data_IF_945189564612
#
_entry.id   IF_945189564612
#
_cell.length_a   1.000
_cell.length_b   1.000
_cell.length_c   1.000
_cell.angle_alpha   90.00
_cell.angle_beta   90.00
_cell.angle_gamma   90.00
#
_symmetry.space_group_name_H-M   'P 1'
#
loop_
_entity.id
_entity.type
_entity.pdbx_description
1 polymer ?
#
# COMPACT_ATOMS: atom_id res chain seq x y z
N UNK A 1 -25.00 29.77 19.25
CA UNK A 1 -23.98 29.74 18.72
C UNK A 1 -22.97 28.19 18.72
N UNK A 2 -23.52 27.57 17.82
CA UNK A 2 -23.27 26.41 17.99
C UNK A 2 -21.76 25.85 17.67
N UNK A 3 -20.84 25.32 18.27
CA UNK A 3 -18.85 25.09 18.32
C UNK A 3 -19.38 23.57 17.06
N UNK A 4 -19.20 23.72 15.80
CA UNK A 4 -19.04 22.45 14.78
C UNK A 4 -18.00 22.33 15.14
N UNK A 5 -17.25 21.36 16.24
CA UNK A 5 -16.47 20.15 16.41
C UNK A 5 -16.23 19.25 15.26
N UNK A 6 -15.64 19.91 14.11
CA UNK A 6 -15.11 18.63 12.82
C UNK A 6 -14.09 17.36 13.09
N UNK A 7 -15.09 16.37 13.65
CA UNK A 7 -14.62 14.95 13.59
C UNK A 7 -13.52 14.88 12.72
N UNK A 8 -12.20 14.64 12.75
CA UNK A 8 -11.21 14.65 11.94
C UNK A 8 -11.65 12.76 11.56
N UNK A 9 -11.79 12.57 10.15
CA UNK A 9 -12.19 11.35 9.97
C UNK A 9 -10.72 10.29 10.34
N UNK A 10 -11.43 9.15 11.60
CA UNK A 10 -11.13 8.21 11.63
C UNK A 10 -9.84 7.48 10.40
N UNK A 11 -10.17 7.74 8.72
CA UNK A 11 -9.21 7.41 8.00
C UNK A 11 -8.42 7.66 7.87
N UNK A 12 -7.69 8.43 8.74
CA UNK A 12 -6.07 8.48 8.43
C UNK A 12 -5.69 8.10 9.51
N UNK A 13 -6.24 7.05 10.24
CA UNK A 13 -5.15 5.65 10.96
C UNK A 13 -5.33 4.43 10.18
N UNK A 14 -5.69 4.59 9.36
CA UNK A 14 -5.89 3.20 9.06
C UNK A 14 -5.40 2.75 7.50
N UNK A 15 -4.64 4.20 7.44
CA UNK A 15 -3.79 4.28 5.98
C UNK A 15 -2.12 3.64 6.54
N UNK A 16 -1.69 3.89 7.71
CA UNK A 16 -0.58 3.62 8.70
C UNK A 16 -0.12 2.58 9.63
N UNK A 17 -1.53 2.12 9.99
CA UNK A 17 -1.69 1.61 10.87
C UNK A 17 -1.57 -0.09 11.16
N UNK A 18 -2.09 -0.43 9.77
CA UNK A 18 -2.13 -2.24 9.45
C UNK A 18 -0.98 -2.49 9.32
N UNK A 19 -0.03 -1.99 9.33
CA UNK A 19 1.36 -2.24 9.51
C UNK A 19 1.99 -3.60 10.27
N UNK A 20 1.93 -3.02 11.97
CA UNK A 20 2.46 -3.64 12.49
C UNK A 20 1.82 -4.78 13.84
N UNK A 21 0.10 -4.97 13.46
CA UNK A 21 -0.19 -5.74 14.33
C UNK A 21 -0.96 -7.13 13.65
N UNK A 22 -0.71 -7.83 13.36
CA UNK A 22 -1.31 -9.82 13.04
C UNK A 22 -0.29 -10.31 13.15
N UNK A 23 0.24 -11.02 13.78
CA UNK A 23 -0.34 -12.60 14.50
C UNK A 23 -0.70 -13.17 14.14
N UNK A 24 0.41 -14.13 13.54
CA UNK A 24 0.44 -15.90 13.29
C UNK A 24 -1.17 -16.55 13.47
N UNK A 25 -1.42 -16.85 11.79
CA UNK A 25 -2.13 -18.12 11.85
C UNK A 25 -1.59 -18.85 9.99
N UNK A 26 -1.38 -20.14 10.43
CA UNK A 26 -1.48 -21.43 9.18
C UNK A 26 -2.85 -21.66 9.40
N UNK A 27 -3.02 -21.75 7.51
CA UNK A 27 -3.81 -22.57 7.05
C UNK A 27 -3.84 -22.42 5.28
N UNK A 28 -3.34 -23.22 4.71
CA UNK A 28 -3.45 -23.42 3.33
C UNK A 28 -5.16 -23.90 3.43
N UNK A 29 -6.33 -23.23 2.39
CA UNK A 29 -6.88 -23.67 1.92
C UNK A 29 -7.07 -23.54 0.13
N UNK A 30 -6.71 -25.24 -0.18
CA UNK A 30 -6.48 -25.15 -1.32
C UNK A 30 -7.76 -24.85 -2.09
N UNK A 31 -7.19 -23.53 -3.25
CA UNK A 31 -8.19 -22.87 -3.83
C UNK A 31 -8.12 -23.46 -5.50
N UNK A 32 -9.26 -24.24 -6.00
CA UNK A 32 -8.87 -24.95 -7.21
C UNK A 32 -8.98 -24.57 -8.42
N UNK A 33 -8.29 -24.17 -9.19
CA UNK A 33 -7.36 -24.38 -10.50
C UNK A 33 -8.27 -23.26 -11.13
N UNK A 34 -7.95 -22.34 -11.27
CA UNK A 34 -8.20 -21.19 -12.32
C UNK A 34 -6.82 -21.22 -13.10
N UNK A 35 -6.21 -22.49 -13.88
CA UNK A 35 -5.04 -21.86 -14.52
C UNK A 35 -5.18 -20.98 -15.44
N UNK A 36 -4.28 -20.06 -14.76
CA UNK A 36 -3.90 -18.27 -16.05
C UNK A 36 -2.98 -19.07 -16.27
N UNK A 37 -3.29 -19.46 -17.64
CA UNK A 37 -1.99 -19.85 -18.61
C UNK A 37 -1.13 -18.39 -18.83
N UNK A 38 0.13 -18.62 -18.88
CA UNK A 38 0.70 -17.62 -19.73
C UNK A 38 2.05 -16.50 -18.44
N UNK A 39 2.78 -17.16 -17.36
CA UNK A 39 4.08 -16.33 -17.55
C UNK A 39 4.91 -16.19 -18.72
N UNK A 40 4.91 -14.87 -19.05
CA UNK A 40 5.74 -14.41 -20.11
C UNK A 40 6.98 -14.76 -19.48
N UNK A 41 8.29 -15.02 -20.42
CA UNK A 41 9.28 -14.88 -20.00
C UNK A 41 9.90 -13.16 -19.36
N UNK A 42 9.13 -12.49 -18.95
CA UNK A 42 9.32 -10.86 -18.34
C UNK A 42 9.64 -11.27 -16.89
N UNK A 43 10.91 -10.66 -16.49
CA UNK A 43 11.06 -10.98 -15.03
C UNK A 43 10.75 -9.67 -14.39
N UNK A 44 10.76 -9.27 -12.79
CA UNK A 44 10.55 -8.28 -12.39
C UNK A 44 11.21 -6.72 -13.07
N UNK A 45 10.66 -5.54 -13.27
CA UNK A 45 10.89 -4.55 -13.71
C UNK A 45 12.29 -4.21 -12.84
N UNK A 46 13.65 -3.93 -13.52
CA UNK A 46 14.92 -3.60 -12.62
C UNK A 46 14.53 -2.73 -11.40
N UNK A 47 15.49 -3.34 -10.69
CA UNK A 47 15.18 -2.53 -8.95
C UNK A 47 13.89 -3.22 -8.19
N UNK A 48 12.90 -3.23 -8.47
CA UNK A 48 12.09 -3.78 -7.82
C UNK A 48 12.53 -4.95 -6.56
N UNK A 49 13.05 -6.07 -7.46
CA UNK A 49 13.03 -7.19 -6.59
C UNK A 49 14.00 -7.00 -5.43
N UNK A 50 15.46 -5.91 -5.55
CA UNK A 50 15.97 -4.93 -4.51
C UNK A 50 15.27 -4.52 -3.44
N UNK A 51 14.43 -4.21 -4.02
CA UNK A 51 13.10 -3.17 -3.10
C UNK A 51 12.48 -3.93 -2.08
N UNK A 52 11.89 -5.20 -2.98
CA UNK A 52 10.85 -6.28 -2.14
C UNK A 52 12.20 -6.75 -1.27
N UNK A 53 13.79 -7.25 -1.65
CA UNK A 53 13.86 -7.93 -0.70
C UNK A 53 14.49 -6.96 0.76
N UNK A 54 14.35 -5.45 0.12
CA UNK A 54 14.86 -4.84 1.49
C UNK A 54 13.74 -5.04 1.87
N UNK A 55 12.55 -4.73 2.18
CA UNK A 55 11.03 -4.81 2.40
C UNK A 55 10.99 -5.61 3.26
N UNK A 56 11.42 -6.79 3.10
CA UNK A 56 11.01 -7.78 3.88
C UNK A 56 12.54 -7.97 4.74
N UNK A 57 13.11 -6.63 5.29
CA UNK A 57 14.65 -6.88 5.80
C UNK A 57 15.65 -8.16 5.50
N UNK A 58 15.29 -8.29 4.72
CA UNK A 58 16.06 -9.49 3.75
C UNK A 58 15.73 -11.24 4.22
N UNK A 59 14.75 -11.18 4.38
CA UNK A 59 14.11 -12.34 5.26
C UNK A 59 13.76 -12.32 4.07
N UNK A 60 13.91 -13.88 3.41
CA UNK A 60 13.86 -14.71 1.97
C UNK A 60 12.61 -15.67 2.60
N UNK A 61 10.67 -15.64 2.04
CA UNK A 61 10.15 -16.41 1.72
C UNK A 61 11.33 -17.74 0.86
N UNK A 62 10.34 -18.88 0.94
CA UNK A 62 10.39 -19.59 0.10
C UNK A 62 9.41 -19.65 -1.09
N UNK A 63 10.17 -19.59 -2.22
CA UNK A 63 9.00 -19.20 -3.58
C UNK A 63 8.36 -17.47 -3.68
N UNK A 64 9.42 -16.85 -2.79
CA UNK A 64 9.04 -15.43 -2.78
C UNK A 64 8.89 -14.70 -4.48
N UNK A 65 10.56 -15.10 -4.57
CA UNK A 65 10.47 -14.74 -6.30
C UNK A 65 9.72 -15.29 -7.29
N UNK A 66 8.96 -16.45 -6.97
CA UNK A 66 8.20 -16.99 -8.05
C UNK A 66 6.27 -16.32 -7.61
N UNK A 67 6.45 -16.12 -6.92
CA UNK A 67 4.95 -15.15 -5.84
C UNK A 67 5.04 -14.24 -6.38
N UNK A 68 6.11 -13.54 -6.44
CA UNK A 68 6.48 -11.95 -6.72
C UNK A 68 5.66 -11.81 -8.46
N UNK A 69 6.55 -12.68 -9.07
CA UNK A 69 6.30 -12.83 -10.42
C UNK A 69 4.55 -12.85 -11.03
N UNK A 70 4.07 -13.90 -10.49
CA UNK A 70 2.58 -14.20 -10.48
C UNK A 70 1.70 -12.63 -10.36
N UNK A 71 2.31 -12.15 -9.04
CA UNK A 71 1.48 -10.32 -8.89
C UNK A 71 1.74 -9.54 -10.02
N UNK A 72 3.29 -9.74 -10.34
CA UNK A 72 3.23 -8.93 -11.25
C UNK A 72 2.58 -9.28 -12.64
N UNK A 73 2.27 -10.37 -13.03
CA UNK A 73 2.14 -10.86 -14.03
C UNK A 73 0.10 -10.14 -13.84
N UNK A 74 0.25 -10.56 -12.99
CA UNK A 74 -1.69 -9.99 -12.76
C UNK A 74 -1.57 -8.12 -12.23
N UNK A 75 -0.44 -7.94 -11.75
CA UNK A 75 -0.69 -6.19 -11.79
C UNK A 75 -0.53 -5.36 -12.72
N UNK A 76 0.08 -5.95 -13.90
CA UNK A 76 0.21 -5.19 -15.38
C UNK A 76 -0.62 -5.34 -15.69
N UNK A 77 -2.00 -6.72 -15.83
CA UNK A 77 -3.04 -7.10 -16.34
C UNK A 77 -4.02 -5.82 -15.86
N UNK A 78 -4.04 -5.38 -15.01
CA UNK A 78 -4.80 -3.65 -14.59
C UNK A 78 -4.86 -2.62 -14.97
N UNK A 79 -3.54 -2.35 -16.03
CA UNK A 79 -3.12 -1.15 -16.71
C UNK A 79 -3.16 -1.01 -17.58
N UNK A 80 -3.03 -0.03 -18.18
CA UNK A 80 -3.26 0.02 -20.05
C UNK A 80 -1.96 -0.51 -21.05
N UNK A 81 -0.94 -0.31 -20.07
CA UNK A 81 0.47 -0.47 -20.78
C UNK A 81 1.30 -0.74 -19.92
N UNK A 82 2.31 -1.63 -20.13
CA UNK A 82 3.42 -1.94 -19.00
C UNK A 82 4.38 -1.15 -18.32
N UNK A 83 4.29 0.31 -19.06
CA UNK A 83 5.20 1.29 -18.52
C UNK A 83 4.50 2.28 -17.70
N UNK A 84 3.18 1.89 -17.79
CA UNK A 84 2.22 2.83 -16.65
C UNK A 84 2.42 1.90 -15.18
N UNK A 85 2.26 0.02 -15.77
CA UNK A 85 2.14 -0.56 -14.33
C UNK A 85 3.53 -0.22 -14.05
N UNK A 86 4.60 -0.21 -14.49
CA UNK A 86 6.09 -0.06 -14.28
C UNK A 86 6.12 1.67 -12.86
N UNK A 87 5.34 2.13 -13.52
CA UNK A 87 5.63 3.81 -12.70
C UNK A 87 4.66 3.61 -11.70
N UNK A 88 3.32 2.87 -11.40
CA UNK A 88 2.68 2.71 -10.51
C UNK A 88 3.33 1.74 -9.80
N UNK A 89 3.72 0.74 -10.16
CA UNK A 89 4.50 -0.02 -9.16
C UNK A 89 6.08 0.80 -8.41
N UNK A 90 6.41 1.63 -8.91
CA UNK A 90 7.66 2.31 -8.38
C UNK A 90 6.92 3.15 -7.49
N UNK A 91 5.52 3.79 -7.09
CA UNK A 91 4.99 4.77 -5.90
C UNK A 91 4.69 3.61 -5.27
N UNK A 92 4.39 2.50 -5.56
CA UNK A 92 4.12 1.37 -4.48
C UNK A 92 4.81 0.17 -4.36
N UNK A 93 5.81 -0.42 -4.16
CA UNK A 93 6.28 -1.77 -4.09
C UNK A 93 5.05 -2.80 -3.42
N UNK A 94 5.04 -2.53 -2.26
CA UNK A 94 4.13 -3.41 -1.68
C UNK A 94 2.97 -3.85 -2.25
N UNK A 95 2.75 -3.62 -2.94
CA UNK A 95 1.81 -4.14 -3.98
C UNK A 95 2.17 -5.39 -4.65
N UNK A 96 3.40 -6.02 -4.92
CA UNK A 96 3.79 -6.83 -5.42
C UNK A 96 5.16 -7.57 -4.43
N UNK A 97 4.73 -7.70 -2.47
CA UNK A 97 4.84 -7.98 -2.02
C UNK A 97 4.39 -9.61 -1.55
N UNK A 98 4.78 -10.48 -1.52
CA UNK A 98 3.69 -11.95 -1.27
C UNK A 98 3.27 -12.19 0.10
N UNK A 99 4.12 -11.66 1.08
CA UNK A 99 3.90 -11.49 2.30
C UNK A 99 2.38 -10.41 2.92
N UNK A 100 2.04 -9.62 2.21
CA UNK A 100 1.05 -8.41 2.05
C UNK A 100 0.21 -8.87 1.07
N UNK A 101 0.51 -9.22 0.07
CA UNK A 101 -0.90 -8.73 -0.95
C UNK A 101 -0.92 -10.85 -1.30
N UNK A 102 -1.64 -10.81 -2.10
CA UNK A 102 -2.26 -12.13 -3.31
C UNK A 102 -2.62 -11.97 -4.16
N UNK A 103 -3.28 -12.78 -5.14
CA UNK A 103 -3.36 -12.85 -6.74
C UNK A 103 -4.91 -12.30 -6.46
N UNK A 104 -5.82 -12.83 -5.53
CA UNK A 104 -6.94 -12.62 -5.47
C UNK A 104 -7.56 -11.38 -4.72
N UNK A 105 -6.77 -10.47 -3.81
CA UNK A 105 -6.43 -9.12 -3.41
C UNK A 105 -6.66 -8.12 -5.01
N UNK A 106 -5.25 -8.33 -5.98
CA UNK A 106 -5.70 -7.57 -6.90
C UNK A 106 -6.87 -7.82 -7.48
N UNK A 107 -7.29 -8.78 -7.93
CA UNK A 107 -8.15 -9.29 -8.77
C UNK A 107 -9.60 -8.91 -8.63
N UNK A 108 -9.55 -8.97 -7.21
CA UNK A 108 -11.06 -8.96 -6.80
C UNK A 108 -11.27 -7.73 -6.40
N UNK A 109 -10.12 -7.00 -5.64
CA UNK A 109 -10.15 -5.43 -5.81
C UNK A 109 -10.41 -4.49 -7.22
N UNK A 110 -9.57 -4.96 -7.64
CA UNK A 110 -10.04 -4.42 -9.49
C UNK A 110 -11.36 -4.26 -9.55
N UNK A 111 -11.23 -5.62 -9.69
CA UNK A 111 -12.82 -6.20 -10.17
C UNK A 111 -14.16 -5.44 -9.59
N UNK A 112 -13.84 -5.08 -7.97
CA UNK A 112 -14.87 -4.31 -7.22
C UNK A 112 -14.67 -2.79 -7.71
N UNK A 113 -13.90 -2.14 -8.15
CA UNK A 113 -13.56 -1.06 -8.66
C UNK A 113 -13.70 -0.90 -10.03
N UNK A 114 -13.84 -1.37 -10.97
CA UNK A 114 -14.37 -1.56 -12.47
C UNK A 114 -16.04 -1.74 -12.35
N UNK A 115 -16.55 -2.25 -11.42
CA UNK A 115 -18.14 -2.51 -10.91
C UNK A 115 -18.42 -1.12 -10.72
N UNK A 116 -17.81 -0.59 -9.06
CA UNK A 116 -18.10 0.57 -9.18
C UNK A 116 -17.92 2.06 -9.86
N UNK A 117 -16.53 2.01 -10.42
CA UNK A 117 -16.24 3.67 -11.25
C UNK A 117 -16.39 3.27 -12.53
N UNK A 118 -16.57 2.04 -13.18
CA UNK A 118 -16.31 1.74 -14.69
C UNK A 118 -14.39 1.50 -14.91
N UNK A 119 -14.41 1.18 -16.17
CA UNK A 119 -13.01 1.04 -16.52
C UNK A 119 -11.89 2.34 -16.48
N UNK A 120 -12.41 3.16 -17.02
CA UNK A 120 -11.42 4.97 -16.74
C UNK A 120 -11.52 5.57 -15.54
N UNK A 121 -12.31 5.22 -14.37
CA UNK A 121 -12.70 5.89 -12.92
C UNK A 121 -12.04 4.75 -12.26
N UNK A 122 -11.86 3.16 -12.31
CA UNK A 122 -11.01 2.12 -11.54
C UNK A 122 -9.23 2.64 -12.70
N UNK A 123 -9.27 2.86 -13.45
CA UNK A 123 -8.03 2.95 -14.02
C UNK A 123 -7.14 4.35 -13.56
N UNK A 124 -8.11 5.44 -13.69
CA UNK A 124 -7.68 6.52 -12.70
C UNK A 124 -7.56 6.18 -10.94
N UNK A 125 -8.26 6.04 -10.40
CA UNK A 125 -8.08 5.71 -9.01
C UNK A 125 -6.86 4.86 -8.88
N UNK A 126 -6.60 3.38 -9.28
CA UNK A 126 -4.89 2.64 -9.59
C UNK A 126 -4.10 3.24 -9.90
N UNK A 127 -4.23 4.45 -10.88
CA UNK A 127 -2.40 5.14 -10.98
C UNK A 127 -2.12 6.06 -9.62
N UNK A 128 -3.81 6.90 -9.47
CA UNK A 128 -3.63 7.41 -8.35
C UNK A 128 -2.90 7.28 -7.21
N UNK A 129 -3.24 6.05 -6.91
CA UNK A 129 -3.28 5.27 -5.14
C UNK A 129 -3.18 3.60 -5.93
N UNK A 130 -1.80 3.28 -6.22
CA UNK A 130 -1.98 1.64 -6.71
C UNK A 130 -1.95 0.76 -5.47
N UNK A 131 -1.31 1.07 -4.35
CA UNK A 131 -1.63 0.72 -2.81
C UNK A 131 -3.15 0.19 -2.52
N UNK A 132 -4.07 0.69 -3.00
CA UNK A 132 -5.72 0.44 -2.93
C UNK A 132 -5.68 -1.24 -3.77
N UNK A 133 -4.91 -1.48 -4.58
CA UNK A 133 -4.73 -3.45 -4.88
C UNK A 133 -4.18 -4.17 -3.79
N UNK A 134 -3.20 -3.38 -2.80
CA UNK A 134 -3.21 -4.17 -2.02
C UNK A 134 -4.29 -4.57 -0.67
N UNK A 135 -5.64 -4.14 -0.66
CA UNK A 135 -6.63 -4.00 -0.04
C UNK A 135 -7.28 -5.05 0.02
N UNK A 136 -8.36 -5.66 0.29
CA UNK A 136 -8.97 -7.14 0.93
C UNK A 136 -10.30 -5.92 0.43
N UNK A 137 -10.92 -6.80 -1.13
CA UNK A 137 -11.58 -6.16 -1.77
C UNK A 137 -13.31 -5.76 -0.53
N UNK A 138 -13.90 -6.85 0.18
CA UNK A 138 -14.74 -6.57 0.73
C UNK A 138 -14.60 -5.58 2.40
N UNK A 139 -13.36 -5.46 2.07
CA UNK A 139 -13.08 -3.95 3.16
C UNK A 139 -13.38 -2.63 2.39
N UNK A 140 -12.78 -2.90 0.82
CA UNK A 140 -13.15 -1.63 0.08
C UNK A 140 -14.69 -1.12 -0.63
N UNK A 141 -14.93 -2.76 -0.18
CA UNK A 141 -16.56 -2.70 -0.54
C UNK A 141 -17.63 -1.82 0.49
N UNK A 142 -17.22 -1.71 1.64
CA UNK A 142 -17.79 -1.27 2.74
C UNK A 142 -17.64 0.46 3.14
N UNK A 143 -16.52 0.88 2.19
CA UNK A 143 -16.21 2.21 1.79
C UNK A 143 -17.25 3.15 1.18
N UNK A 144 -17.61 4.29 1.32
CA UNK A 144 -18.26 5.10 0.44
C UNK A 144 -17.35 5.65 -0.75
N UNK A 145 -18.01 5.95 -2.33
CA UNK A 145 -17.32 5.98 -3.33
C UNK A 145 -16.20 7.32 -3.60
N UNK A 146 -16.85 8.08 -2.75
CA UNK A 146 -16.43 9.71 -2.10
C UNK A 146 -15.15 9.67 -0.98
N UNK A 147 -15.04 8.62 -0.18
CA UNK A 147 -14.61 8.09 0.57
C UNK A 147 -12.59 7.36 -0.45
N UNK A 148 -12.99 6.80 -1.13
CA UNK A 148 -12.52 5.72 -1.71
C UNK A 148 -11.49 6.69 -3.06
N UNK A 149 -12.23 7.95 -3.60
CA UNK A 149 -11.88 8.95 -4.56
C UNK A 149 -11.22 9.95 -3.51
N UNK A 150 -11.36 10.36 -2.34
CA UNK A 150 -10.33 11.03 -1.78
C UNK A 150 -9.34 10.35 -1.22
N UNK A 151 -9.11 9.10 -0.50
CA UNK A 151 -8.03 8.62 -0.88
C UNK A 151 -7.22 8.42 -1.60
N UNK A 152 -7.65 8.51 -2.69
CA UNK A 152 -6.68 8.75 -4.36
C UNK A 152 -6.11 10.30 -4.53
N UNK A 153 -7.48 11.10 -4.49
CA UNK A 153 -6.43 12.47 -4.05
C UNK A 153 -5.54 12.74 -3.21
N UNK A 154 -5.73 11.83 -1.97
CA UNK A 154 -5.04 12.38 -0.68
C UNK A 154 -3.72 11.89 -1.35
N UNK A 155 -3.23 10.46 -1.44
CA UNK A 155 -2.10 10.32 -2.09
C UNK A 155 -1.21 11.13 -3.40
N UNK A 156 -1.95 11.59 -4.62
CA UNK A 156 -1.47 12.76 -5.13
C UNK A 156 -0.96 14.02 -4.45
N UNK A 157 -1.87 14.56 -3.81
CA UNK A 157 -1.47 15.81 -2.72
C UNK A 157 -0.28 15.23 -1.56
N UNK A 158 -0.39 14.01 -1.14
CA UNK A 158 1.16 13.78 -0.03
C UNK A 158 1.96 13.64 -1.22
N UNK A 159 2.21 13.13 -2.68
CA UNK A 159 3.38 13.19 -3.50
C UNK A 159 3.83 14.40 -4.03
N UNK A 160 2.52 15.52 -3.89
CA UNK A 160 3.13 16.61 -4.71
C UNK A 160 4.07 17.35 -3.63
N UNK A 161 3.73 17.16 -2.59
CA UNK A 161 3.92 17.45 -1.33
C UNK A 161 4.98 16.99 -0.24
N UNK A 162 5.90 16.01 -0.98
CA UNK A 162 6.94 15.24 -0.69
C UNK A 162 8.12 16.05 0.32
N UNK A 163 8.55 16.95 -0.55
CA UNK A 163 9.26 17.94 0.29
C UNK A 163 8.69 18.49 2.11
N UNK A 164 7.79 19.26 2.07
CA UNK A 164 6.68 19.55 3.36
C UNK A 164 6.72 18.18 4.16
N UNK A 165 6.51 17.52 3.68
CA UNK A 165 5.61 15.92 4.66
C UNK A 165 7.06 15.49 4.94
N UNK A 166 8.55 15.21 4.33
CA UNK A 166 9.27 15.05 4.77
C UNK A 166 10.04 16.63 6.26
N UNK A 167 9.65 17.33 5.59
CA UNK A 167 9.88 18.68 6.67
C UNK A 167 9.43 18.61 8.11
N UNK A 168 8.00 18.07 7.49
CA UNK A 168 6.96 17.93 9.11
C UNK A 168 7.49 17.12 9.96
N UNK A 169 7.70 15.89 9.30
CA UNK A 169 7.83 14.59 9.54
C UNK A 169 9.47 13.97 10.74
N UNK A 170 10.70 15.25 9.91
CA UNK A 170 11.96 15.19 10.37
C UNK A 170 11.70 16.15 11.84
N UNK A 171 10.69 17.16 11.48
CA UNK A 171 10.49 18.38 12.52
C UNK A 171 9.52 17.81 13.57
N UNK A 172 8.95 17.14 13.54
CA UNK A 172 8.04 16.22 14.76
C UNK A 172 8.85 15.16 15.07
N UNK A 173 10.02 14.27 14.61
CA UNK A 173 10.67 13.65 15.20
C UNK A 173 12.00 14.15 16.06
N UNK A 174 12.46 15.15 15.38
CA UNK A 174 13.74 16.16 16.24
C UNK A 174 12.99 16.77 17.33
N UNK A 175 11.76 17.30 17.51
CA UNK A 175 10.70 17.33 18.58
C UNK A 175 10.87 16.48 19.39
N UNK A 176 10.11 15.37 19.22
CA UNK A 176 10.08 14.05 20.06
C UNK A 176 11.25 13.76 20.29
N UNK A 177 12.29 13.47 19.74
CA UNK A 177 13.73 13.15 20.56
C UNK A 177 14.44 14.45 21.53
N UNK A 178 13.95 15.37 21.19
CA UNK A 178 14.44 16.44 22.37
C UNK A 178 13.79 16.17 23.78
N UNK A 179 12.46 16.31 23.61
CA UNK A 179 11.52 15.78 24.63
C UNK A 179 11.54 14.81 25.34
N UNK A 180 12.57 13.90 24.75
CA UNK A 180 13.07 12.39 25.32
C UNK A 180 14.29 12.75 26.31
N UNK A 181 15.21 13.17 25.31
CA UNK A 181 16.16 14.00 26.33
C UNK A 181 16.06 14.58 27.42
N UNK A 182 15.30 15.74 27.23
CA UNK A 182 15.08 16.69 28.47
C UNK A 182 14.46 15.88 29.74
N UNK A 183 13.24 14.56 29.26
CA UNK A 183 12.55 13.54 30.59
C UNK A 183 14.18 13.34 31.24
N UNK A 184 14.94 12.69 30.18
CA UNK A 184 16.06 11.62 31.12
C UNK A 184 16.99 12.40 31.12
N UNK A 185 17.31 13.80 31.30
CA UNK A 185 18.00 14.86 31.89
C UNK A 185 17.24 15.39 33.34
N UNK A 186 15.94 15.54 33.20
CA UNK A 186 15.31 15.72 34.08
C UNK A 186 15.37 14.57 35.04
N UNK A 187 15.37 13.83 34.96
CA UNK A 187 15.19 12.56 36.14
C UNK A 187 16.13 12.06 36.53
N UNK A 188 17.54 12.40 36.13
CA UNK A 188 18.87 11.51 36.40
C UNK A 188 19.80 12.94 36.97
N UNK A 189 19.25 14.16 37.30
CA UNK A 189 19.46 14.77 37.92
C UNK A 189 20.82 15.71 37.16
N UNK A 190 21.09 15.28 36.16
CA UNK A 190 21.80 16.13 35.03
C UNK A 190 21.46 17.77 35.29
N UNK A 191 20.76 18.31 35.36
CA UNK A 191 20.12 19.64 35.64
C UNK A 191 19.72 20.11 36.69
#
# INVERSE_FOLDING_TARGET
>A
MSSAVRSIPSILLLVFATGWAARLQPRRAASRGHTCRMCSKGGLPPGIADRLSFQTGGYKQANQAEESLILWDLFKGCYPSEEAAIAAVNKNSLVLNPSMNSPSKITGTYQLLLDRFGPEGATNIITKNPGILSCVASSVAQQSDADILRAAEFVVAVEENKELVKLAIFGLGFAFFNLIGYRIGTVQGWF
#
